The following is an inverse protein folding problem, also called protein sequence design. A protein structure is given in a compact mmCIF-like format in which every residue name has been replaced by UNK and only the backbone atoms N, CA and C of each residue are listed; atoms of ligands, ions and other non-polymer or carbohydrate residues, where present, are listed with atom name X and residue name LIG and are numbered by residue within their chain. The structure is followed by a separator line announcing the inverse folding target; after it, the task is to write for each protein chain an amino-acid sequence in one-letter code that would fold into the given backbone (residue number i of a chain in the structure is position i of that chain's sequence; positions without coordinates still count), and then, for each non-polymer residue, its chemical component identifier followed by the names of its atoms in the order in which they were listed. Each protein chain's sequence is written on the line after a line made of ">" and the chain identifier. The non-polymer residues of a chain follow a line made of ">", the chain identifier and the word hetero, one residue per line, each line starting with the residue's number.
data_IF_745447504412
#
_entry.id   IF_745447504412
#
_cell.length_a   1.000
_cell.length_b   1.000
_cell.length_c   1.000
_cell.angle_alpha   90.00
_cell.angle_beta   90.00
_cell.angle_gamma   90.00
#
_symmetry.space_group_name_H-M   'P 1'
#
loop_
_entity.id
_entity.type
_entity.pdbx_description
1 polymer ?
#
# COMPACT_ATOMS: atom_id res chain seq x y z
N UNK A 1 6.63 23.21 -1.33
CA UNK A 1 5.78 23.25 -2.51
C UNK A 1 5.42 21.88 -3.63
N UNK A 2 6.59 21.33 -4.18
CA UNK A 2 6.80 20.35 -5.33
C UNK A 2 6.42 19.18 -4.68
N UNK A 3 6.85 18.85 -3.64
CA UNK A 3 6.06 17.48 -2.98
C UNK A 3 4.64 17.15 -3.22
N UNK A 4 3.56 18.84 -2.96
CA UNK A 4 1.95 18.40 -2.62
C UNK A 4 1.77 18.27 -3.80
N UNK A 5 2.54 18.60 -5.21
CA UNK A 5 2.35 18.52 -6.61
C UNK A 5 2.21 17.07 -7.03
N UNK A 6 3.42 16.21 -6.30
CA UNK A 6 3.26 14.67 -6.83
C UNK A 6 1.98 13.90 -6.19
N UNK A 7 1.96 14.31 -4.76
CA UNK A 7 0.55 13.38 -4.74
C UNK A 7 -0.72 13.84 -5.03
N UNK A 8 -0.58 14.95 -5.39
CA UNK A 8 -1.85 15.30 -6.17
C UNK A 8 -1.12 14.68 -7.44
N UNK A 9 -0.62 14.64 -8.37
CA UNK A 9 -0.42 13.65 -9.76
C UNK A 9 -0.33 12.17 -9.41
N UNK A 10 -0.36 11.47 -8.28
CA UNK A 10 -0.92 10.16 -8.02
C UNK A 10 -2.29 10.31 -8.00
N UNK A 11 -3.16 10.93 -7.36
CA UNK A 11 -4.82 10.81 -7.46
C UNK A 11 -5.41 10.66 -9.01
N UNK A 12 -5.10 11.91 -9.65
CA UNK A 12 -5.72 11.52 -11.37
C UNK A 12 -5.24 10.08 -12.18
N UNK A 13 -4.20 9.42 -11.70
CA UNK A 13 -3.28 8.12 -12.70
C UNK A 13 -3.97 7.11 -11.70
N UNK A 14 -4.16 7.14 -10.41
CA UNK A 14 -5.01 6.04 -9.85
C UNK A 14 -6.38 5.77 -10.10
N UNK A 15 -6.62 7.12 -10.29
CA UNK A 15 -8.22 7.27 -10.67
C UNK A 15 -8.24 6.77 -12.16
N UNK A 16 -7.32 7.25 -13.37
CA UNK A 16 -7.19 6.74 -14.50
C UNK A 16 -7.07 5.10 -14.69
N UNK A 17 -6.35 4.69 -13.73
CA UNK A 17 -6.32 2.98 -13.75
C UNK A 17 -7.54 2.07 -12.76
N UNK A 18 -8.24 2.59 -12.40
CA UNK A 18 -9.51 2.53 -11.71
C UNK A 18 -10.67 2.05 -13.31
N UNK A 19 -10.62 3.45 -13.79
CA UNK A 19 -11.30 3.42 -15.11
C UNK A 19 -10.93 2.37 -15.81
N UNK A 20 -9.95 2.58 -16.39
CA UNK A 20 -9.12 1.23 -17.51
C UNK A 20 -9.10 -0.11 -17.01
N UNK A 21 -8.90 -0.26 -15.64
CA UNK A 21 -9.41 -1.35 -14.83
C UNK A 21 -11.45 -1.58 -15.05
N UNK A 22 -12.31 -0.81 -15.15
CA UNK A 22 -13.93 -1.40 -15.55
C UNK A 22 -13.77 -1.34 -17.04
N UNK A 23 -13.15 -0.25 -17.74
CA UNK A 23 -13.07 -0.52 -19.79
C UNK A 23 -12.83 -1.55 -19.96
N UNK A 24 -11.70 -2.70 -19.14
CA UNK A 24 -11.37 -3.73 -19.82
C UNK A 24 -9.84 -3.77 -19.85
N UNK A 25 -9.24 -2.26 -19.47
CA UNK A 25 -8.04 -1.96 -20.47
C UNK A 25 -7.33 -2.52 -19.97
N UNK A 26 -6.70 -3.73 -19.42
CA UNK A 26 -6.04 -4.77 -18.03
C UNK A 26 -4.70 -4.03 -18.33
N UNK A 27 -3.42 -3.86 -19.70
CA UNK A 27 -2.63 -3.45 -19.75
C UNK A 27 -2.12 -1.84 -19.39
N UNK A 28 -3.70 -0.87 -19.63
CA UNK A 28 -3.39 0.57 -19.66
C UNK A 28 -3.83 0.62 -17.71
N UNK A 29 -4.17 -0.35 -16.99
CA UNK A 29 -5.01 -0.33 -15.57
C UNK A 29 -3.29 -0.48 -15.16
N UNK A 30 -2.65 -1.61 -15.49
CA UNK A 30 -1.51 -2.33 -14.92
C UNK A 30 -0.40 -0.77 -14.58
N UNK A 31 -0.38 -0.38 -15.83
CA UNK A 31 1.08 0.65 -15.97
C UNK A 31 0.48 1.46 -15.29
N UNK A 32 -0.52 2.11 -14.86
CA UNK A 32 -1.21 3.06 -13.83
C UNK A 32 -0.71 2.69 -12.81
N UNK A 33 -1.28 1.72 -12.25
CA UNK A 33 -0.56 1.02 -10.59
C UNK A 33 0.64 0.67 -10.62
N UNK A 34 1.61 0.43 -11.58
CA UNK A 34 2.91 0.68 -11.42
C UNK A 34 3.60 2.43 -11.52
N UNK A 35 2.86 3.06 -12.08
CA UNK A 35 3.21 4.46 -12.10
C UNK A 35 2.85 5.19 -10.96
N UNK A 36 1.69 4.81 -10.06
CA UNK A 36 1.39 5.41 -9.23
C UNK A 36 1.75 4.74 -7.61
N UNK A 37 2.89 3.48 -7.98
CA UNK A 37 3.63 3.03 -7.14
C UNK A 37 5.05 3.73 -7.33
N UNK A 38 5.67 4.20 -8.03
CA UNK A 38 7.10 4.65 -8.72
C UNK A 38 6.84 6.00 -8.59
N UNK A 39 5.61 7.25 -8.58
CA UNK A 39 5.83 8.31 -7.94
C UNK A 39 5.71 8.32 -6.65
N UNK A 40 4.72 7.12 -5.85
CA UNK A 40 5.29 7.53 -4.36
C UNK A 40 6.62 7.28 -3.93
N UNK A 41 7.56 6.70 -4.38
CA UNK A 41 8.67 6.40 -4.22
C UNK A 41 9.69 7.91 -4.02
N UNK A 42 9.30 8.22 -5.59
CA UNK A 42 9.87 9.31 -5.59
C UNK A 42 9.46 10.40 -5.23
N UNK A 43 8.65 10.44 -4.67
CA UNK A 43 7.49 11.71 -3.58
C UNK A 43 8.35 11.90 -2.23
N UNK A 44 8.72 10.01 -1.95
CA UNK A 44 9.66 10.05 -0.72
C UNK A 44 10.76 10.50 -0.55
N UNK A 45 11.72 10.42 -1.90
CA UNK A 45 12.82 10.10 -1.67
C UNK A 45 13.31 12.23 -1.89
N UNK A 46 12.43 12.66 -3.08
CA UNK A 46 12.28 14.11 -3.19
C UNK A 46 11.95 15.18 -1.82
N UNK A 47 11.44 14.45 -0.92
CA UNK A 47 10.63 15.04 0.25
C UNK A 47 11.99 14.88 1.30
N UNK A 48 12.58 13.93 1.44
CA UNK A 48 13.63 13.80 2.17
C UNK A 48 15.13 14.61 1.83
N UNK A 49 15.28 14.67 0.33
CA UNK A 49 16.51 15.61 -0.02
C UNK A 49 15.75 17.44 -0.12
N UNK A 50 14.50 17.62 -0.13
CA UNK A 50 14.59 18.93 0.51
C UNK A 50 13.77 19.60 1.96
N UNK A 51 14.35 18.65 2.86
CA UNK A 51 13.55 18.61 3.98
C UNK A 51 12.05 19.15 4.54
N UNK A 52 11.54 18.78 3.97
CA UNK A 52 10.25 18.54 3.57
C UNK A 52 9.12 17.58 4.42
N UNK A 53 9.74 16.66 5.30
CA UNK A 53 9.26 15.47 5.62
C UNK A 53 8.42 15.83 7.08
N UNK A 54 7.35 16.08 6.48
CA UNK A 54 6.40 16.36 8.25
C UNK A 54 5.60 15.32 8.35
N UNK A 55 5.04 15.66 9.31
CA UNK A 55 4.29 14.32 10.03
C UNK A 55 2.91 13.98 9.41
N UNK A 56 2.23 15.29 9.15
CA UNK A 56 1.05 15.37 8.44
C UNK A 56 0.86 14.31 7.07
N UNK A 57 1.98 15.14 6.41
CA UNK A 57 2.43 15.00 5.25
C UNK A 57 2.49 12.75 4.96
N UNK A 58 3.23 12.37 5.89
CA UNK A 58 3.53 10.92 6.01
C UNK A 58 1.88 10.68 6.33
N UNK A 59 1.78 10.95 7.16
CA UNK A 59 0.13 10.27 7.55
C UNK A 59 -1.01 10.30 6.42
N UNK A 60 -0.66 11.25 5.10
CA UNK A 60 -1.80 11.45 4.40
C UNK A 60 -1.37 10.73 3.08
N UNK A 61 0.14 10.72 2.97
CA UNK A 61 0.72 9.76 2.00
C UNK A 61 0.33 8.59 2.40
N UNK A 62 0.39 7.86 3.47
CA UNK A 62 0.16 6.18 4.13
C UNK A 62 -1.37 6.15 4.01
N UNK A 63 -1.84 6.99 4.47
CA UNK A 63 -3.91 7.00 4.43
C UNK A 63 -4.26 6.88 2.76
N UNK A 64 -3.78 7.80 1.66
CA UNK A 64 -4.24 7.96 0.58
C UNK A 64 -3.46 6.31 -0.03
N UNK A 65 -2.29 5.69 0.56
CA UNK A 65 -1.73 4.34 -0.17
C UNK A 65 -2.82 3.57 0.00
N UNK A 66 -3.32 3.01 1.00
CA UNK A 66 -4.03 2.45 1.90
C UNK A 66 -5.07 2.35 1.12
N UNK A 67 -5.87 3.32 1.52
CA UNK A 67 -7.08 3.18 0.48
C UNK A 67 -6.75 3.44 -1.14
N UNK A 68 -6.33 3.87 -1.81
CA UNK A 68 -5.73 3.47 -3.43
C UNK A 68 -5.62 1.56 -3.03
N UNK A 69 -4.85 1.22 -2.80
CA UNK A 69 -4.36 -0.49 -2.89
C UNK A 69 -5.87 -0.74 -2.58
N UNK A 70 -6.34 -0.90 -1.03
CA UNK A 70 -7.55 -1.60 -0.78
C UNK A 70 -8.91 -1.27 -2.00
N UNK A 71 -8.82 -0.18 -2.77
CA UNK A 71 -9.69 0.31 -3.65
C UNK A 71 -9.99 -0.60 -4.68
N UNK A 72 -8.32 -0.48 -5.25
CA UNK A 72 -8.36 -1.29 -6.52
C UNK A 72 -8.58 -2.59 -6.31
N UNK A 73 -8.08 -3.22 -5.26
CA UNK A 73 -8.45 -5.01 -5.32
C UNK A 73 -9.30 -5.55 -5.06
N UNK A 74 -9.95 -4.21 -3.97
CA UNK A 74 -11.61 -4.54 -4.19
C UNK A 74 -12.49 -4.65 -5.46
N UNK A 75 -12.03 -3.64 -6.33
CA UNK A 75 -12.60 -3.11 -7.56
C UNK A 75 -12.56 -4.58 -8.55
N UNK A 76 -10.93 -4.91 -8.67
CA UNK A 76 -10.51 -5.75 -9.28
C UNK A 76 -11.27 -7.50 -8.66
N UNK A 77 -11.46 -7.69 -7.40
CA UNK A 77 -12.43 -8.68 -6.68
C UNK A 77 -13.40 -8.71 -7.16
N UNK A 78 -14.64 -7.54 -7.08
CA UNK A 78 -15.60 -7.59 -8.00
C UNK A 78 -15.57 -7.69 -9.34
N UNK A 79 -14.62 -7.52 -10.19
CA UNK A 79 -14.71 -7.40 -11.64
C UNK A 79 -14.87 -8.95 -11.84
N UNK A 80 -13.78 -9.23 -11.35
CA UNK A 80 -13.51 -11.35 -11.70
C UNK A 80 -14.38 -12.04 -10.68
N UNK A 81 -14.68 -11.77 -9.85
CA UNK A 81 -15.73 -12.52 -8.87
C UNK A 81 -14.89 -13.19 -7.68
N UNK A 82 -13.93 -12.99 -7.94
CA UNK A 82 -12.73 -13.75 -6.82
C UNK A 82 -11.51 -13.31 -6.10
N UNK A 83 -10.53 -13.96 -5.19
CA UNK A 83 -9.70 -13.05 -4.59
C UNK A 83 -10.57 -12.50 -2.94
N UNK A 84 -11.60 -12.61 -2.64
CA UNK A 84 -12.15 -12.46 -1.79
C UNK A 84 -11.32 -12.34 -0.50
N UNK A 85 -10.67 -14.27 -0.51
CA UNK A 85 -9.47 -14.55 0.84
C UNK A 85 -8.69 -13.74 1.10
N UNK A 86 -8.29 -13.42 -0.20
CA UNK A 86 -6.70 -12.65 0.12
C UNK A 86 -6.92 -11.46 0.33
N UNK A 87 -8.18 -10.60 -0.42
CA UNK A 87 -8.31 -8.98 -0.26
C UNK A 87 -8.73 -9.14 1.62
N UNK A 88 -9.29 -10.36 2.23
CA UNK A 88 -9.92 -9.83 3.51
C UNK A 88 -8.99 -10.44 4.48
N UNK A 89 -7.57 -11.05 4.40
CA UNK A 89 -6.62 -11.48 4.89
C UNK A 89 -5.71 -10.08 4.91
N UNK A 90 -5.27 -9.76 3.71
CA UNK A 90 -4.34 -8.23 3.25
C UNK A 90 -5.20 -7.03 4.65
N UNK A 91 -6.77 -6.93 4.15
CA UNK A 91 -7.43 -6.36 5.12
C UNK A 91 -7.53 -5.60 6.30
N UNK A 92 -7.64 -7.49 7.11
CA UNK A 92 -7.53 -7.68 8.35
C UNK A 92 -5.68 -7.35 8.85
N UNK A 93 -4.92 -7.36 8.01
CA UNK A 93 -3.30 -7.14 8.41
C UNK A 93 -3.54 -5.84 8.79
N UNK A 94 -3.91 -5.32 8.04
CA UNK A 94 -3.55 -3.31 8.47
C UNK A 94 -4.79 -2.80 8.92
N UNK A 95 -5.62 -3.63 9.14
CA UNK A 95 -6.45 -2.73 10.23
C UNK A 95 -6.05 -3.21 11.74
N UNK A 96 -5.10 -4.66 11.77
CA UNK A 96 -4.08 -4.81 13.06
C UNK A 96 -3.24 -3.84 13.11
N UNK A 97 -2.44 -3.43 11.95
CA UNK A 97 -1.16 -2.49 12.13
C UNK A 97 -1.06 -1.26 12.16
N UNK A 98 -2.98 -0.86 11.70
CA UNK A 98 -3.28 0.40 11.82
C UNK A 98 -3.89 0.74 13.48
N UNK A 99 -4.82 0.20 13.63
CA UNK A 99 -5.22 -0.05 15.44
C UNK A 99 -3.82 -0.26 16.27
N UNK A 100 -2.70 -1.29 16.16
CA UNK A 100 -1.61 -0.86 17.05
C UNK A 100 -0.81 -0.25 16.88
N UNK A 101 -1.14 1.05 16.02
CA UNK A 101 0.09 2.04 15.63
C UNK A 101 -0.98 2.91 16.40
N UNK A 102 -2.23 3.42 16.36
CA UNK A 102 -3.34 3.99 17.35
C UNK A 102 -3.14 3.68 18.55
N UNK A 103 -2.76 2.71 19.25
CA UNK A 103 -2.94 2.54 20.42
C UNK A 103 -1.43 3.28 20.98
N UNK A 104 -0.28 2.94 20.35
CA UNK A 104 0.77 3.35 20.69
C UNK A 104 1.09 4.50 21.06
N UNK A 105 0.54 5.40 19.85
CA UNK A 105 0.46 6.98 19.87
C UNK A 105 -0.37 7.35 20.94
N UNK A 106 -1.72 6.75 21.60
CA UNK A 106 -2.24 6.79 22.41
C UNK A 106 -1.42 7.03 23.89
N UNK A 107 -1.03 5.77 23.97
CA UNK A 107 -0.41 5.72 25.16
C UNK A 107 0.76 5.94 25.61
N UNK A 108 1.78 5.89 24.29
CA UNK A 108 3.25 7.00 24.45
C UNK A 108 3.55 7.96 23.84
N UNK A 109 2.53 8.46 23.22
CA UNK A 109 3.27 9.77 22.28
C UNK A 109 3.97 9.22 20.69
N UNK A 110 4.30 8.04 20.76
CA UNK A 110 5.57 7.74 19.92
C UNK A 110 4.57 7.25 18.46
N UNK A 111 5.47 7.77 17.53
CA UNK A 111 4.92 7.94 15.73
C UNK A 111 5.73 6.87 15.53
N UNK A 112 5.62 5.64 14.83
CA UNK A 112 6.53 4.51 14.47
C UNK A 112 6.23 4.54 12.74
N UNK A 113 7.18 4.63 12.20
CA UNK A 113 6.85 4.89 10.58
C UNK A 113 7.76 3.77 9.94
N UNK A 114 7.63 3.11 9.46
CA UNK A 114 7.64 2.03 8.56
C UNK A 114 8.41 0.94 9.19
N UNK A 115 8.01 -0.22 8.79
CA UNK A 115 9.27 -1.40 8.47
C UNK A 115 10.43 -1.25 8.05
N UNK A 116 11.55 -1.92 8.29
CA UNK A 116 12.58 -1.88 7.32
C UNK A 116 12.50 -2.15 5.95
N UNK A 117 11.63 -3.10 5.66
CA UNK A 117 11.30 -3.74 4.48
C UNK A 117 10.02 -3.45 4.05
N UNK A 118 9.49 -2.25 3.99
CA UNK A 118 8.07 -1.59 4.05
C UNK A 118 7.95 -1.69 2.78
N UNK A 119 8.54 -1.28 1.47
CA UNK A 119 8.96 -1.44 -0.10
C UNK A 119 8.59 -2.97 -0.32
N UNK A 120 8.97 -4.02 0.27
CA UNK A 120 8.67 -5.12 -0.02
C UNK A 120 7.00 -5.26 -0.09
N UNK A 121 6.22 -4.88 1.05
CA UNK A 121 5.18 -4.63 1.33
C UNK A 121 4.23 -4.33 -0.18
N UNK A 122 4.61 -3.15 -0.70
CA UNK A 122 4.30 -2.43 -1.88
C UNK A 122 4.61 -3.61 -3.24
N UNK A 123 5.64 -3.99 -2.77
CA UNK A 123 5.74 -4.63 -4.84
C UNK A 123 5.56 -6.11 -4.57
N UNK A 124 4.80 -6.70 -3.51
CA UNK A 124 4.01 -8.04 -3.74
C UNK A 124 3.32 -7.61 -3.71
N UNK A 125 2.34 -6.95 -3.35
CA UNK A 125 0.98 -6.38 -3.35
C UNK A 125 0.87 -6.05 -5.08
N UNK A 126 1.61 -5.35 -5.22
CA UNK A 126 1.63 -4.75 -6.92
C UNK A 126 1.88 -5.71 -7.88
N UNK A 127 2.84 -6.69 -7.60
CA UNK A 127 2.38 -8.00 -8.96
C UNK A 127 1.66 -8.57 -8.16
N UNK A 128 0.91 -8.85 -7.09
CA UNK A 128 -0.05 -9.98 -7.03
C UNK A 128 -1.44 -9.37 -7.79
N UNK A 129 -1.56 -7.64 -7.74
CA UNK A 129 -2.57 -6.69 -8.36
C UNK A 129 -2.41 -6.99 -9.49
N UNK A 130 -1.58 -6.57 -10.51
CA UNK A 130 -1.07 -6.61 -11.97
C UNK A 130 -1.33 -8.09 -12.05
N UNK A 131 -0.52 -8.86 -11.56
CA UNK A 131 -1.18 -10.79 -11.92
C UNK A 131 -2.08 -10.72 -11.89
N UNK A 132 -3.33 -10.34 -10.88
CA UNK A 132 -4.82 -10.67 -10.84
C UNK A 132 -5.43 -9.99 -12.07
N UNK A 133 -5.35 -8.51 -12.36
CA UNK A 133 -5.62 -7.75 -13.34
C UNK A 133 -5.35 -8.57 -15.19
N UNK A 134 -4.40 -8.87 -15.31
CA UNK A 134 -3.67 -9.82 -16.69
C UNK A 134 -4.23 -10.87 -16.48
N UNK A 135 -4.94 -11.89 -15.93
CA UNK A 135 -5.00 -13.35 -16.04
C UNK A 135 -6.48 -13.17 -15.43
N UNK A 136 -7.09 -12.76 -15.03
CA UNK A 136 -8.57 -12.66 -13.61
C UNK A 136 -8.94 -14.00 -13.20
N UNK A 137 -7.29 -14.07 -12.62
CA UNK A 137 -7.41 -15.18 -11.59
C UNK A 137 -5.91 -15.06 -11.18
N UNK A 138 -5.59 -15.41 -9.86
CA UNK A 138 -4.54 -15.07 -9.08
C UNK A 138 -3.87 -17.06 -8.72
N UNK A 139 -2.48 -17.59 -9.14
CA UNK A 139 -2.10 -18.64 -8.26
C UNK A 139 -2.31 -18.40 -7.17
N UNK A 140 -2.54 -19.95 -6.60
CA UNK A 140 -2.45 -19.92 -4.76
C UNK A 140 -0.56 -19.66 -4.43
N UNK A 141 -0.12 -20.09 -5.24
CA UNK A 141 1.31 -19.85 -5.06
C UNK A 141 1.67 -18.48 -4.74
N UNK A 142 1.65 -17.82 -5.55
CA UNK A 142 1.73 -16.15 -5.60
C UNK A 142 0.71 -15.80 -4.44
N UNK A 143 -0.21 -16.07 -4.05
CA UNK A 143 -1.20 -15.36 -3.38
C UNK A 143 -0.42 -15.46 -1.95
N UNK A 144 -0.29 -16.97 -1.54
CA UNK A 144 1.04 -17.26 -0.47
C UNK A 144 2.03 -16.98 -0.27
N UNK A 145 3.14 -16.25 -1.65
CA UNK A 145 4.01 -15.67 -1.32
C UNK A 145 3.51 -14.15 -0.79
N UNK A 146 2.40 -13.77 -1.52
CA UNK A 146 2.09 -12.38 -1.40
C UNK A 146 1.82 -12.00 0.52
N UNK A 147 1.11 -13.43 0.65
CA UNK A 147 0.63 -13.12 2.16
C UNK A 147 2.20 -13.28 3.15
N UNK A 148 2.92 -14.40 2.62
CA UNK A 148 4.10 -14.43 3.47
C UNK A 148 5.12 -13.40 3.93
N UNK A 149 4.93 -12.45 2.25
CA UNK A 149 5.71 -11.23 2.80
C UNK A 149 5.00 -10.11 3.37
N UNK A 150 3.77 -9.64 3.50
CA UNK A 150 3.32 -9.18 3.97
C UNK A 150 3.13 -9.05 5.79
N UNK A 151 2.81 -10.56 6.12
CA UNK A 151 3.00 -10.48 7.39
C UNK A 151 4.45 -10.97 8.26
N UNK A 152 5.54 -11.14 7.24
CA UNK A 152 6.73 -11.17 7.88
C UNK A 152 7.13 -9.36 7.74
N UNK A 153 6.44 -8.57 7.05
CA UNK A 153 6.87 -7.02 7.17
C UNK A 153 5.62 -6.73 8.47
N UNK A 154 4.84 -7.10 8.61
CA UNK A 154 3.85 -6.90 9.67
C UNK A 154 4.64 -7.22 10.96
N UNK A 155 5.06 -8.45 11.23
CA UNK A 155 5.87 -9.22 11.99
C UNK A 155 6.84 -7.87 12.71
N UNK A 156 7.83 -7.72 11.62
CA UNK A 156 8.78 -6.55 11.81
C UNK A 156 8.54 -5.15 11.93
N UNK A 157 7.53 -4.43 12.03
CA UNK A 157 7.35 -3.67 12.57
C UNK A 157 6.46 -3.57 13.41
N UNK A 158 6.01 -4.72 14.25
CA UNK A 158 5.41 -4.99 15.84
C UNK A 158 6.73 -4.93 16.63
N UNK A 159 7.70 -5.96 16.37
CA UNK A 159 8.83 -6.07 16.75
C UNK A 159 9.87 -4.68 17.05
N UNK A 160 9.38 -4.01 15.90
CA UNK A 160 10.38 -2.28 15.93
C UNK A 160 9.66 -1.59 16.53
N UNK A 161 8.40 -1.62 17.01
CA UNK A 161 7.40 -1.00 17.50
C UNK A 161 7.79 -1.27 19.47
N UNK A 162 7.82 -2.65 20.12
CA UNK A 162 8.14 -3.04 21.33
C UNK A 162 9.53 -2.51 21.45
N UNK A 163 10.23 -2.59 20.43
CA UNK A 163 11.56 -2.53 20.71
C UNK A 163 11.70 -0.96 21.51
N UNK A 164 11.05 0.00 20.54
CA UNK A 164 10.72 1.39 21.07
C UNK A 164 10.37 1.93 22.21
N UNK A 165 9.21 1.24 22.67
CA UNK A 165 8.53 1.16 23.68
C UNK A 165 9.06 0.24 25.35
N UNK A 166 9.92 -0.38 24.52
CA UNK A 166 10.51 -0.94 26.07
C UNK A 166 11.79 0.00 26.44
N UNK A 167 12.66 0.34 25.44
CA UNK A 167 13.76 1.85 25.60
C UNK A 167 13.34 2.49 26.15
#
# INVERSE_FOLDING_TARGET
>A
MAALSVTLVRIPIILFGIAALNMGWQLMACTSFVAFALLDYFDGVAARKVGEDTASRRLGDVLLDRVSIHTVILLTCLYYGGGWAAWSVLLLRDLLQGGFSSYLLAKYRVIIIGAYWHMSYGIAILVWECAYVMTGSVSQALTVCTAAIVYATGADYVARCLRLVRA
#
